data_IF_134218576569
#
_entry.id   IF_134218576569
#
_cell.length_a   1.000
_cell.length_b   1.000
_cell.length_c   1.000
_cell.angle_alpha   90.00
_cell.angle_beta   90.00
_cell.angle_gamma   90.00
#
_symmetry.space_group_name_H-M   'P 1'
#
loop_
_entity.id
_entity.type
_entity.pdbx_description
1 polymer ?
#
# COMPACT_ATOMS: atom_id res chain seq x y z
N UNK A 1 28.50 -15.22 11.64
CA UNK A 1 27.87 -15.70 10.33
C UNK A 1 27.06 -14.16 10.33
N UNK A 2 28.36 -13.75 8.74
CA UNK A 2 27.42 -12.70 8.58
C UNK A 2 26.80 -12.98 6.46
N UNK A 3 25.96 -12.33 6.30
CA UNK A 3 25.21 -12.83 4.64
C UNK A 3 26.24 -13.05 3.67
N UNK A 4 27.39 -12.38 3.94
CA UNK A 4 28.61 -12.20 2.94
C UNK A 4 29.22 -13.84 3.10
N UNK A 5 29.25 -14.16 4.61
CA UNK A 5 30.35 -15.46 4.91
C UNK A 5 29.34 -16.46 4.25
N UNK A 6 27.43 -16.58 4.25
CA UNK A 6 26.72 -17.39 4.25
C UNK A 6 26.81 -17.74 2.86
N UNK A 7 26.58 -16.39 1.73
CA UNK A 7 27.01 -16.18 0.54
C UNK A 7 28.33 -16.91 -0.37
N UNK A 8 29.60 -16.95 0.61
CA UNK A 8 30.83 -17.42 -0.06
C UNK A 8 30.64 -19.06 0.32
N UNK A 9 29.37 -19.47 1.19
CA UNK A 9 29.14 -21.04 0.85
C UNK A 9 28.26 -21.50 -0.28
N UNK A 10 27.11 -20.73 -0.29
CA UNK A 10 26.11 -20.78 -0.85
C UNK A 10 26.33 -21.27 -2.84
N UNK A 11 27.49 -20.16 -2.52
CA UNK A 11 28.33 -20.01 -4.28
C UNK A 11 29.16 -21.30 -4.83
N UNK A 12 29.28 -22.12 -3.59
CA UNK A 12 30.31 -23.12 -4.16
C UNK A 12 29.60 -24.24 -3.88
N UNK A 13 27.63 -24.41 -3.79
CA UNK A 13 26.83 -25.80 -4.16
C UNK A 13 26.92 -25.70 -5.88
N UNK A 14 26.40 -27.14 -6.15
CA UNK A 14 25.27 -27.17 -7.49
C UNK A 14 24.68 -26.14 -7.91
N UNK A 15 24.49 -25.88 -9.18
CA UNK A 15 23.46 -24.87 -9.10
C UNK A 15 21.86 -25.33 -9.18
N UNK A 16 21.83 -26.81 -9.31
CA UNK A 16 20.37 -27.75 -8.59
C UNK A 16 20.01 -26.88 -6.67
N UNK A 17 21.09 -27.47 -6.35
CA UNK A 17 20.98 -27.23 -5.05
C UNK A 17 21.31 -25.36 -4.41
N UNK A 18 21.52 -24.82 -5.15
CA UNK A 18 21.10 -23.10 -5.01
C UNK A 18 19.98 -23.01 -5.25
N UNK A 19 19.54 -23.80 -6.15
CA UNK A 19 17.28 -23.42 -6.20
C UNK A 19 16.73 -23.80 -5.50
N UNK A 20 17.28 -25.68 -5.36
CA UNK A 20 16.71 -26.03 -3.95
C UNK A 20 16.36 -25.34 -2.41
N UNK A 21 18.06 -24.86 -2.70
CA UNK A 21 17.80 -23.67 -1.33
C UNK A 21 16.95 -22.95 -1.35
N UNK A 22 16.88 -21.78 -2.51
CA UNK A 22 16.23 -20.85 -2.85
C UNK A 22 14.33 -21.16 -2.69
N UNK A 23 14.32 -22.46 -3.18
CA UNK A 23 13.01 -23.05 -3.06
C UNK A 23 12.44 -23.07 -1.63
N UNK A 24 13.18 -23.72 -0.79
CA UNK A 24 13.06 -23.65 1.05
C UNK A 24 13.01 -22.11 1.44
N UNK A 25 13.97 -21.20 1.49
CA UNK A 25 14.45 -20.31 2.58
C UNK A 25 12.80 -19.05 1.78
N UNK A 26 12.82 -19.33 0.20
CA UNK A 26 11.83 -17.85 -0.20
C UNK A 26 10.81 -18.07 1.08
N UNK A 27 9.59 -19.37 1.27
CA UNK A 27 8.51 -18.92 1.96
C UNK A 27 8.63 -18.77 3.18
N UNK A 28 9.59 -18.97 3.88
CA UNK A 28 10.37 -18.66 5.24
C UNK A 28 10.07 -16.84 5.25
N UNK A 29 11.26 -16.21 4.61
CA UNK A 29 11.36 -14.61 3.90
C UNK A 29 9.93 -14.11 4.03
N UNK A 30 8.94 -14.73 3.20
CA UNK A 30 7.89 -14.08 2.79
C UNK A 30 7.13 -14.02 3.79
N UNK A 31 7.04 -14.87 4.76
CA UNK A 31 6.09 -15.30 5.99
C UNK A 31 6.67 -13.93 7.10
N UNK A 32 8.04 -13.69 7.26
CA UNK A 32 8.30 -13.01 7.75
C UNK A 32 8.11 -11.83 7.67
N UNK A 33 7.77 -11.11 6.21
CA UNK A 33 7.56 -10.04 5.33
C UNK A 33 6.32 -9.68 5.97
N UNK A 34 5.24 -10.81 5.41
CA UNK A 34 3.50 -10.75 5.88
C UNK A 34 3.68 -10.22 7.26
N UNK A 35 4.55 -10.99 8.08
CA UNK A 35 4.09 -10.87 9.80
C UNK A 35 4.63 -9.96 10.33
N UNK A 36 5.00 -8.48 9.51
CA UNK A 36 5.34 -7.43 9.99
C UNK A 36 4.20 -6.77 10.57
N UNK A 37 3.63 -6.40 11.57
CA UNK A 37 2.33 -5.81 12.06
C UNK A 37 1.72 -4.53 11.23
N UNK A 38 0.34 -4.86 10.81
CA UNK A 38 -0.22 -3.77 10.23
C UNK A 38 0.33 -2.84 10.84
N UNK A 39 1.07 -1.39 9.83
CA UNK A 39 0.81 0.01 10.70
C UNK A 39 -0.54 -0.01 11.55
N UNK A 40 -0.44 0.97 12.21
CA UNK A 40 -1.65 1.14 12.59
C UNK A 40 -3.05 1.64 11.65
N UNK A 41 -3.72 0.99 11.35
CA UNK A 41 -4.62 1.70 10.28
C UNK A 41 -5.15 2.69 11.16
N UNK A 42 -5.33 4.22 11.03
CA UNK A 42 -5.71 5.12 11.42
C UNK A 42 -7.14 5.08 10.76
N UNK A 43 -8.20 5.18 11.92
CA UNK A 43 -10.01 5.56 11.34
C UNK A 43 -9.61 6.85 10.35
N UNK A 44 -10.17 6.60 9.41
CA UNK A 44 -10.55 7.67 8.64
C UNK A 44 -11.73 8.65 9.86
N UNK A 45 -12.59 7.99 10.44
CA UNK A 45 -13.66 8.35 11.05
C UNK A 45 -12.68 10.10 11.89
N UNK A 46 -13.41 11.16 11.63
CA UNK A 46 -13.14 12.25 11.98
C UNK A 46 -11.86 13.02 11.60
N UNK A 47 -11.73 12.36 10.24
CA UNK A 47 -10.66 13.60 9.54
C UNK A 47 -11.26 14.35 8.80
N UNK A 48 -12.78 15.04 9.08
CA UNK A 48 -12.64 16.21 8.52
C UNK A 48 -13.31 17.04 9.64
N UNK A 49 -12.72 16.59 10.92
CA UNK A 49 -13.88 17.30 12.02
C UNK A 49 -13.33 18.81 12.55
N UNK A 50 -12.19 18.91 11.97
CA UNK A 50 -11.53 20.26 12.20
C UNK A 50 -11.95 21.46 10.69
N UNK A 51 -12.66 20.64 9.85
CA UNK A 51 -13.47 21.56 8.68
C UNK A 51 -14.71 22.05 9.68
N UNK A 52 -14.99 21.80 10.35
CA UNK A 52 -16.47 22.83 11.30
C UNK A 52 -17.69 21.98 10.64
N UNK A 53 -18.62 22.79 11.06
CA UNK A 53 -20.22 22.35 10.36
C UNK A 53 -20.31 21.87 9.06
N UNK A 54 -20.83 20.57 8.63
CA UNK A 54 -20.99 20.20 7.56
C UNK A 54 -22.38 21.12 6.54
N UNK A 55 -22.05 21.59 5.35
CA UNK A 55 -22.41 22.48 4.84
C UNK A 55 -24.06 21.98 4.44
N UNK A 56 -25.16 22.84 4.58
CA UNK A 56 -25.99 22.32 3.50
C UNK A 56 -26.47 22.42 2.65
N UNK A 57 -27.56 21.28 2.49
CA UNK A 57 -27.63 20.75 1.03
C UNK A 57 -27.60 21.56 0.16
N UNK A 58 -28.22 22.92 0.13
CA UNK A 58 -28.46 23.92 -0.55
C UNK A 58 -27.00 24.68 -0.75
N UNK A 59 -25.97 24.89 -0.15
CA UNK A 59 -24.52 25.21 -0.29
C UNK A 59 -23.97 24.33 -0.82
N UNK A 60 -23.80 23.24 -1.04
CA UNK A 60 -23.69 22.11 -1.76
C UNK A 60 -24.23 21.72 -3.00
N UNK A 61 -25.36 22.61 -3.47
CA UNK A 61 -25.80 22.59 -4.56
C UNK A 61 -25.58 23.70 -5.78
N UNK A 62 -25.71 24.89 -4.45
CA UNK A 62 -25.19 25.82 -5.11
C UNK A 62 -23.70 25.83 -5.44
N UNK A 63 -22.51 25.71 -4.93
CA UNK A 63 -20.97 25.23 -5.05
C UNK A 63 -20.83 24.25 -5.93
N UNK A 64 -21.50 23.43 -6.25
CA UNK A 64 -21.77 22.23 -7.41
C UNK A 64 -21.91 22.99 -8.84
N UNK A 65 -23.26 24.22 -8.71
CA UNK A 65 -23.68 24.84 -10.29
C UNK A 65 -22.68 25.69 -10.43
N UNK A 66 -22.13 26.45 -9.46
CA UNK A 66 -20.81 28.03 -9.45
C UNK A 66 -19.36 27.06 -10.56
N UNK A 67 -19.10 25.64 -9.50
CA UNK A 67 -18.09 25.25 -10.26
C UNK A 67 -17.72 24.18 -11.43
N UNK A 68 -19.23 23.97 -11.73
CA UNK A 68 -19.70 22.84 -13.06
C UNK A 68 -20.81 23.15 -13.51
N UNK A 69 -21.17 24.38 -13.28
CA UNK A 69 -22.03 24.89 -14.00
C UNK A 69 -22.00 25.26 -15.48
N UNK A 70 -20.75 25.39 -15.70
CA UNK A 70 -20.47 25.98 -17.32
C UNK A 70 -19.15 24.28 -17.89
N UNK A 71 -19.46 23.56 -17.02
CA UNK A 71 -18.62 21.98 -17.56
C UNK A 71 -19.13 21.68 -18.85
N UNK A 72 -18.31 21.44 -20.07
CA UNK A 72 -18.84 20.97 -21.33
C UNK A 72 -19.69 19.61 -21.01
N UNK A 73 -21.50 19.53 -20.56
CA UNK A 73 -22.04 18.04 -21.30
C UNK A 73 -21.61 17.75 -22.53
N UNK A 74 -20.75 18.04 -23.46
CA UNK A 74 -20.93 17.19 -24.79
C UNK A 74 -20.81 15.72 -24.48
N UNK A 75 -21.76 14.91 -25.12
CA UNK A 75 -22.08 13.71 -25.11
C UNK A 75 -20.84 13.24 -25.21
N UNK A 76 -20.33 11.91 -24.39
CA UNK A 76 -19.94 10.97 -24.91
C UNK A 76 -20.22 9.71 -25.59
#
# INVERSE_FOLDING_TARGET
MTLEEVLAFVKQLPLIDQVRLIERIAPEVERGLVSSPPVSRQSLWGLCANLGTTPSTEDIRQARQEEWGSFPREDV
#
